data_IF_459638645438
#
_entry.id   IF_459638645438
#
_cell.length_a   1.000
_cell.length_b   1.000
_cell.length_c   1.000
_cell.angle_alpha   90.00
_cell.angle_beta   90.00
_cell.angle_gamma   90.00
#
_symmetry.space_group_name_H-M   'P 1'
#
loop_
_entity.id
_entity.type
_entity.pdbx_description
1 polymer ?
#
# COMPACT_ATOMS: atom_id res chain seq x y z
N UNK A 1 30.35 -34.26 -4.51
CA UNK A 1 29.56 -32.96 -4.90
C UNK A 1 28.67 -32.66 -3.93
N UNK A 2 29.47 -31.43 -3.52
CA UNK A 2 28.47 -30.55 -2.90
C UNK A 2 27.37 -30.02 -3.25
N UNK A 3 26.43 -30.13 -3.06
CA UNK A 3 25.08 -29.36 -3.06
C UNK A 3 25.42 -28.00 -3.09
N UNK A 4 26.04 -27.07 -4.15
CA UNK A 4 25.98 -25.45 -4.68
C UNK A 4 23.96 -25.32 -3.75
N UNK A 5 24.41 -24.93 -2.50
CA UNK A 5 22.87 -24.37 -2.07
C UNK A 5 21.91 -23.48 -3.04
N UNK A 6 21.07 -23.80 -2.99
CA UNK A 6 20.49 -22.69 -4.11
C UNK A 6 20.00 -21.80 -3.15
N UNK A 7 20.75 -20.43 -3.49
CA UNK A 7 20.07 -19.33 -2.46
C UNK A 7 18.71 -19.32 -2.65
N UNK A 8 17.91 -18.73 -1.28
CA UNK A 8 16.44 -18.80 -1.12
C UNK A 8 15.60 -17.77 -2.47
N UNK A 9 15.43 -18.68 -3.45
CA UNK A 9 15.02 -17.86 -4.17
C UNK A 9 13.73 -17.07 -4.12
N UNK A 10 13.59 -15.52 -4.25
CA UNK A 10 12.53 -14.86 -3.77
C UNK A 10 11.42 -14.85 -5.02
N UNK A 11 10.35 -15.05 -4.48
CA UNK A 11 9.21 -15.36 -5.10
C UNK A 11 8.36 -14.32 -5.42
N UNK A 12 8.15 -13.45 -6.77
CA UNK A 12 7.14 -12.47 -6.94
C UNK A 12 5.43 -13.25 -6.59
N UNK A 13 5.96 -14.93 -7.26
CA UNK A 13 4.56 -15.33 -7.45
C UNK A 13 3.92 -15.16 -6.07
N UNK A 14 4.30 -15.57 -4.96
CA UNK A 14 3.91 -15.62 -3.67
C UNK A 14 3.15 -14.02 -3.27
N UNK A 15 4.22 -12.94 -3.85
CA UNK A 15 3.46 -11.53 -3.41
C UNK A 15 2.36 -11.73 -4.15
N UNK A 16 2.18 -11.79 -5.68
CA UNK A 16 1.05 -11.42 -6.43
C UNK A 16 0.24 -12.03 -5.74
N UNK A 17 -0.12 -13.88 -5.48
CA UNK A 17 -0.91 -14.51 -5.23
C UNK A 17 -1.19 -13.20 -3.63
N UNK A 18 -0.73 -13.37 -2.89
CA UNK A 18 -0.96 -12.90 -1.15
C UNK A 18 -1.82 -11.88 -1.55
N UNK A 19 -1.22 -10.75 -2.50
CA UNK A 19 -2.28 -9.60 -3.05
C UNK A 19 -3.82 -10.28 -3.77
N UNK A 20 -3.61 -10.67 -4.62
CA UNK A 20 -5.21 -11.37 -5.21
C UNK A 20 -6.01 -11.59 -3.86
N UNK A 21 -5.46 -12.69 -3.30
CA UNK A 21 -5.98 -13.56 -2.08
C UNK A 21 -6.66 -12.28 -1.58
N UNK A 22 -5.83 -11.47 -0.84
CA UNK A 22 -6.29 -10.46 -0.13
C UNK A 22 -7.32 -9.49 -0.24
N UNK A 23 -6.97 -9.23 -1.67
CA UNK A 23 -7.82 -8.46 -2.40
C UNK A 23 -9.57 -9.00 -2.82
N UNK A 24 -9.51 -10.59 -2.74
CA UNK A 24 -10.66 -10.53 -3.21
C UNK A 24 -11.32 -10.88 -2.44
N UNK A 25 -10.75 -11.60 -1.49
CA UNK A 25 -11.75 -11.81 -0.17
C UNK A 25 -11.75 -10.78 1.04
N UNK A 26 -10.79 -9.70 0.58
CA UNK A 26 -11.44 -8.23 1.43
C UNK A 26 -12.45 -7.50 0.79
N UNK A 27 -12.14 -7.69 -0.62
CA UNK A 27 -13.68 -7.39 -1.34
C UNK A 27 -15.05 -8.06 -1.07
N UNK A 28 -15.37 -9.41 -1.34
CA UNK A 28 -15.65 -10.24 -1.01
C UNK A 28 -16.42 -9.38 0.45
N UNK A 29 -15.72 -9.49 1.65
CA UNK A 29 -16.45 -9.40 2.92
C UNK A 29 -16.38 -7.71 3.18
N UNK A 30 -16.08 -6.89 2.37
CA UNK A 30 -16.38 -5.57 2.53
C UNK A 30 -17.85 -5.39 1.57
N UNK A 31 -18.29 -6.60 0.39
CA UNK A 31 -19.58 -6.22 -0.07
C UNK A 31 -20.54 -7.07 1.01
N UNK A 32 -20.09 -8.08 1.78
CA UNK A 32 -21.05 -8.79 2.67
C UNK A 32 -21.58 -8.06 4.09
N UNK A 33 -20.52 -7.12 4.35
CA UNK A 33 -20.83 -6.41 5.34
C UNK A 33 -21.74 -5.14 5.11
N UNK A 34 -21.62 -4.51 3.54
CA UNK A 34 -21.78 -3.48 3.27
C UNK A 34 -20.84 -1.93 3.49
N UNK A 35 -19.93 -2.60 3.60
CA UNK A 35 -18.76 -1.37 4.34
C UNK A 35 -18.91 -0.21 3.15
N UNK A 36 -18.99 0.91 3.64
CA UNK A 36 -19.39 1.97 2.82
C UNK A 36 -18.03 3.55 3.45
N UNK A 37 -17.67 4.68 2.45
CA UNK A 37 -17.42 5.66 2.70
C UNK A 37 -17.31 6.37 4.37
N UNK A 38 -16.94 7.06 4.85
CA UNK A 38 -17.12 7.51 6.18
C UNK A 38 -17.21 9.02 5.38
N UNK A 39 -18.02 9.62 6.42
CA UNK A 39 -18.31 10.97 5.71
C UNK A 39 -16.90 12.23 5.57
N UNK A 40 -16.25 12.11 6.65
CA UNK A 40 -14.63 12.79 6.05
C UNK A 40 -14.36 12.94 4.89
N UNK A 41 -14.16 11.30 4.12
CA UNK A 41 -13.84 11.44 3.00
C UNK A 41 -14.25 12.03 1.67
N UNK A 42 -15.21 12.42 1.93
CA UNK A 42 -16.34 13.39 1.15
C UNK A 42 -15.61 14.74 0.96
N UNK A 43 -15.02 15.11 2.51
CA UNK A 43 -14.37 16.38 1.96
C UNK A 43 -13.58 16.37 0.82
N UNK A 44 -12.49 15.31 0.83
CA UNK A 44 -11.17 14.85 -0.28
C UNK A 44 -11.64 14.91 -1.50
N UNK A 45 -13.16 14.05 -1.46
CA UNK A 45 -13.62 13.86 -2.88
C UNK A 45 -13.86 15.26 -3.23
N UNK A 46 -14.62 16.42 -2.00
CA UNK A 46 -15.38 17.42 -2.60
C UNK A 46 -13.79 18.38 -3.27
N UNK A 47 -13.06 18.25 -2.97
CA UNK A 47 -11.93 19.04 -3.60
C UNK A 47 -11.13 18.50 -4.57
N UNK A 48 -11.50 16.88 -4.97
CA UNK A 48 -10.65 16.24 -5.78
C UNK A 48 -11.52 16.78 -7.12
N UNK A 49 -12.87 16.52 -6.90
CA UNK A 49 -13.99 16.76 -7.81
C UNK A 49 -14.60 18.21 -8.84
N UNK A 50 -13.89 19.14 -7.57
CA UNK A 50 -13.59 20.52 -8.18
C UNK A 50 -12.50 20.90 -8.73
N UNK A 51 -11.54 20.58 -8.62
CA UNK A 51 -10.24 20.34 -9.17
C UNK A 51 -9.84 19.66 -10.56
N UNK A 52 -10.82 18.74 -10.49
CA UNK A 52 -11.07 17.86 -11.84
C UNK A 52 -11.20 18.57 -12.62
N UNK A 53 -12.98 19.50 -12.62
CA UNK A 53 -13.91 20.04 -13.01
C UNK A 53 -13.29 21.56 -13.59
N UNK A 54 -12.36 21.96 -13.17
CA UNK A 54 -11.16 23.05 -13.40
C UNK A 54 -11.73 24.42 -12.22
N UNK A 55 -12.38 23.83 -11.49
CA UNK A 55 -12.93 25.18 -10.14
C UNK A 55 -11.62 25.60 -9.10
N UNK A 56 -10.86 24.24 -9.79
CA UNK A 56 -9.58 24.93 -8.75
C UNK A 56 -9.62 23.67 -7.52
N UNK A 57 -8.70 24.09 -6.53
CA UNK A 57 -8.66 23.42 -5.05
C UNK A 57 -9.03 23.61 -3.91
N UNK A 58 -10.61 24.09 -4.07
CA UNK A 58 -11.12 24.57 -3.30
C UNK A 58 -12.69 23.70 -3.16
N UNK A 59 -13.10 23.70 -1.88
CA UNK A 59 -14.76 23.38 -1.36
C UNK A 59 -15.49 23.92 -1.85
N UNK A 60 -15.82 24.83 -1.29
CA UNK A 60 -17.08 25.93 -2.57
C UNK A 60 -16.02 26.86 -3.64
N UNK A 61 -16.38 26.76 -4.94
CA UNK A 61 -16.12 27.94 -5.87
C UNK A 61 -16.66 28.93 -6.02
N UNK A 62 -15.41 29.89 -6.10
CA UNK A 62 -14.99 31.20 -5.37
C UNK A 62 -14.78 31.52 -3.72
N UNK A 63 -14.42 30.37 -2.85
CA UNK A 63 -13.71 30.72 -1.44
C UNK A 63 -12.49 29.86 -1.70
N UNK A 64 -11.61 30.84 -1.23
CA UNK A 64 -9.81 29.77 -1.63
C UNK A 64 -9.60 29.46 0.20
N UNK A 65 -10.14 28.56 0.60
CA UNK A 65 -9.80 27.89 1.89
C UNK A 65 -9.43 26.54 1.25
N UNK A 66 -8.53 25.98 2.45
CA UNK A 66 -7.83 24.98 2.60
C UNK A 66 -8.33 23.89 3.56
N UNK A 67 -8.90 22.99 3.40
CA UNK A 67 -9.96 22.35 4.04
C UNK A 67 -9.28 20.70 4.25
N UNK A 68 -8.08 20.03 3.49
CA UNK A 68 -7.64 18.87 3.40
C UNK A 68 -6.44 18.59 4.35
N UNK A 69 -6.33 17.88 4.60
CA UNK A 69 -4.41 17.35 4.85
C UNK A 69 -3.70 16.29 4.04
N UNK A 70 -4.56 15.74 3.28
CA UNK A 70 -4.41 15.03 2.86
C UNK A 70 -4.03 15.11 0.98
N UNK A 71 -2.95 15.81 0.52
CA UNK A 71 -2.95 16.65 -1.02
C UNK A 71 -2.78 15.62 -1.68
N UNK A 72 -1.84 14.43 -1.20
CA UNK A 72 -1.48 13.07 -2.50
C UNK A 72 -2.45 12.83 -2.75
N UNK A 73 -3.49 12.48 -1.96
CA UNK A 73 -4.92 11.37 -2.18
C UNK A 73 -5.95 12.59 -2.85
N UNK A 74 -6.14 13.72 -2.59
CA UNK A 74 -6.62 14.34 -3.63
C UNK A 74 -6.15 14.96 -5.06
N UNK A 75 -4.86 14.85 -5.10
CA UNK A 75 -4.41 14.80 -6.74
C UNK A 75 -4.33 13.62 -7.29
N UNK A 76 -4.22 12.05 -6.72
CA UNK A 76 -4.34 10.75 -7.28
C UNK A 76 -5.91 11.00 -7.39
N UNK A 77 -6.74 11.14 -6.74
CA UNK A 77 -7.88 11.16 -6.67
C UNK A 77 -8.48 12.28 -8.15
N UNK A 78 -7.88 13.40 -8.42
CA UNK A 78 -8.40 14.30 -9.28
C UNK A 78 -7.90 13.14 -10.40
N UNK A 79 -7.12 12.95 -10.73
CA UNK A 79 -5.93 11.84 -12.00
C UNK A 79 -7.28 11.61 -12.00
N UNK A 80 -7.63 10.25 -11.31
CA UNK A 80 -8.61 9.37 -11.73
C UNK A 80 -10.19 9.71 -12.17
N UNK A 81 -10.93 11.21 -11.11
CA UNK A 81 -11.86 11.81 -11.78
C UNK A 81 -11.89 12.09 -12.88
N UNK A 82 -10.60 12.58 -13.72
CA UNK A 82 -10.37 13.13 -14.85
C UNK A 82 -10.39 12.06 -16.18
N UNK A 83 -10.01 10.84 -16.06
CA UNK A 83 -10.49 9.88 -16.68
C UNK A 83 -11.97 9.09 -16.58
N UNK A 84 -12.78 9.77 -15.96
CA UNK A 84 -13.95 9.57 -15.79
C UNK A 84 -14.73 8.55 -15.27
N UNK A 85 -13.54 8.11 -14.00
CA UNK A 85 -14.22 7.23 -13.36
C UNK A 85 -14.97 7.81 -12.47
N UNK A 86 -16.34 7.00 -11.80
CA UNK A 86 -17.44 7.83 -10.61
C UNK A 86 -16.39 8.25 -9.78
N UNK A 87 -16.89 9.49 -8.64
CA UNK A 87 -15.69 9.78 -7.94
C UNK A 87 -15.41 8.54 -7.09
N UNK A 88 -17.09 8.24 -6.37
CA UNK A 88 -17.28 7.51 -5.17
C UNK A 88 -16.52 6.05 -5.51
N UNK A 89 -16.42 5.86 -6.81
CA UNK A 89 -15.88 4.53 -6.83
C UNK A 89 -14.38 4.37 -7.32
N UNK A 90 -14.09 5.82 -7.47
CA UNK A 90 -12.58 6.44 -8.11
C UNK A 90 -11.64 6.19 -6.34
N UNK A 91 -12.58 7.40 -5.34
CA UNK A 91 -12.47 7.44 -3.69
C UNK A 91 -12.13 5.67 -3.22
N UNK A 92 -12.95 4.90 -3.07
CA UNK A 92 -12.39 3.86 -2.46
C UNK A 92 -11.82 2.99 -3.16
N UNK A 93 -12.24 2.91 -4.55
CA UNK A 93 -10.48 1.96 -5.13
C UNK A 93 -9.30 2.35 -4.97
N UNK A 94 -9.09 3.34 -4.56
CA UNK A 94 -8.03 4.14 -4.20
C UNK A 94 -7.37 3.55 -2.67
N UNK A 95 -8.47 3.18 -1.67
CA UNK A 95 -8.35 2.70 -0.72
C UNK A 95 -8.20 0.91 -0.63
N UNK A 96 -8.70 0.28 -1.82
CA UNK A 96 -8.28 -0.86 -1.93
C UNK A 96 -7.19 -1.27 -2.90
N UNK A 97 -6.60 -0.38 -3.45
CA UNK A 97 -5.29 -0.48 -4.35
C UNK A 97 -3.98 -0.19 -3.06
N UNK A 98 -4.29 0.56 -2.39
CA UNK A 98 -3.25 0.93 -1.49
C UNK A 98 -3.39 -0.24 -0.16
N UNK A 99 -4.27 -1.04 0.18
CA UNK A 99 -4.53 -2.87 0.78
C UNK A 99 -3.87 -3.58 0.03
N UNK A 100 -3.80 -3.54 -1.27
CA UNK A 100 -3.00 -4.38 -1.85
C UNK A 100 -1.39 -4.15 -2.21
N UNK A 101 -1.31 -2.80 -1.98
CA UNK A 101 0.42 -2.01 -2.07
C UNK A 101 1.04 -2.22 -0.56
N UNK A 102 -0.02 -1.97 -0.08
CA UNK A 102 0.64 -2.59 1.65
C UNK A 102 0.91 -4.04 2.05
N UNK A 103 -0.38 -5.03 1.54
CA UNK A 103 0.06 -6.49 0.90
C UNK A 103 1.22 -7.14 0.34
N UNK A 104 1.53 -6.47 -0.57
CA UNK A 104 2.33 -6.47 -1.33
C UNK A 104 4.02 -6.67 -0.92
N UNK A 105 4.25 -5.27 -0.01
CA UNK A 105 5.52 -4.92 0.48
C UNK A 105 5.37 -5.91 1.98
N UNK A 106 4.78 -6.16 2.55
CA UNK A 106 4.58 -6.53 3.35
C UNK A 106 5.07 -8.13 3.58
N UNK A 107 4.60 -8.68 2.33
CA UNK A 107 4.30 -9.85 1.96
C UNK A 107 6.10 -10.07 1.73
N UNK A 108 6.37 -9.68 0.83
CA UNK A 108 8.19 -9.18 0.18
C UNK A 108 8.75 -8.75 0.88
N UNK A 109 8.42 -7.66 2.03
CA UNK A 109 9.81 -7.78 3.04
C UNK A 109 9.44 -9.26 4.43
N UNK A 110 8.86 -9.80 4.49
CA UNK A 110 8.54 -11.19 5.35
C UNK A 110 9.63 -12.15 4.78
N UNK A 111 9.51 -12.12 3.15
CA UNK A 111 10.07 -13.22 2.48
C UNK A 111 11.29 -12.79 2.69
N UNK A 112 11.76 -12.09 2.09
CA UNK A 112 13.29 -11.17 2.17
C UNK A 112 13.89 -11.31 3.45
N UNK A 113 13.42 -10.75 4.71
CA UNK A 113 13.88 -10.79 6.21
C UNK A 113 13.21 -11.85 6.85
N UNK A 114 12.45 -12.68 7.40
CA UNK A 114 11.93 -13.04 8.23
C UNK A 114 11.56 -14.50 7.97
N UNK A 115 11.62 -14.68 6.78
CA UNK A 115 11.16 -16.52 6.03
C UNK A 115 11.76 -16.90 4.67
N UNK A 116 13.09 -15.96 4.43
CA UNK A 116 14.19 -16.45 3.16
C UNK A 116 13.99 -18.22 2.80
N UNK A 117 13.11 -18.31 1.99
CA UNK A 117 12.92 -19.50 1.05
C UNK A 117 11.87 -20.35 1.15
N UNK A 118 11.03 -19.58 2.28
CA UNK A 118 9.50 -20.12 2.39
C UNK A 118 8.27 -19.42 2.26
N UNK A 119 7.87 -18.89 0.36
CA UNK A 119 7.33 -18.27 -0.04
C UNK A 119 5.65 -18.56 0.85
N UNK A 120 5.12 -19.60 0.67
CA UNK A 120 3.80 -20.22 1.30
C UNK A 120 3.81 -19.53 2.50
N UNK A 121 4.52 -19.26 3.47
CA UNK A 121 4.46 -19.15 5.05
C UNK A 121 4.48 -17.13 4.53
N UNK A 122 4.98 -17.12 3.76
CA UNK A 122 5.18 -15.28 3.58
C UNK A 122 4.23 -14.59 3.28
N UNK A 123 3.71 -15.41 2.00
CA UNK A 123 1.86 -14.96 1.61
C UNK A 123 1.23 -15.73 2.82
N UNK A 124 1.11 -16.25 3.23
CA UNK A 124 0.12 -16.60 4.21
C UNK A 124 0.25 -15.63 5.30
N UNK A 125 1.50 -15.16 6.26
CA UNK A 125 1.93 -14.17 7.12
C UNK A 125 0.78 -13.06 6.47
N UNK A 126 1.27 -12.67 5.21
CA UNK A 126 0.98 -11.62 4.69
C UNK A 126 -0.63 -11.11 4.46
N UNK A 127 -1.27 -12.26 3.65
CA UNK A 127 -2.86 -12.30 3.78
C UNK A 127 -3.55 -12.56 5.06
N UNK A 128 -3.07 -13.04 6.28
CA UNK A 128 -3.95 -12.90 7.28
C UNK A 128 -3.47 -11.53 7.96
N UNK A 129 -2.36 -11.07 8.25
CA UNK A 129 -2.45 -9.75 8.39
C UNK A 129 -3.31 -8.31 7.59
N UNK A 130 -3.48 -8.78 6.58
CA UNK A 130 -4.25 -7.98 5.88
C UNK A 130 -5.81 -8.06 5.95
N UNK A 131 -6.03 -9.30 6.61
CA UNK A 131 -7.96 -9.89 6.46
C UNK A 131 -7.97 -9.33 7.51
N UNK A 132 -7.49 -9.09 8.67
CA UNK A 132 -8.00 -7.77 9.71
C UNK A 132 -9.13 -7.17 9.45
N UNK A 133 -10.61 -6.90 10.03
CA UNK A 133 -11.99 -6.28 10.08
C UNK A 133 -11.76 -4.74 9.82
N UNK A 134 -10.88 -4.30 10.79
CA UNK A 134 -10.28 -2.74 10.59
C UNK A 134 -9.71 -2.45 9.40
N UNK A 135 -8.71 -3.29 8.96
CA UNK A 135 -7.98 -2.38 7.47
C UNK A 135 -8.98 -2.80 6.54
N UNK A 136 -9.71 -3.90 6.07
CA UNK A 136 -10.65 -3.29 5.26
C UNK A 136 -11.80 -2.68 5.04
N UNK A 137 -11.96 -2.42 6.81
CA UNK A 137 -12.94 -1.04 6.51
C UNK A 137 -12.18 -0.15 6.15
N UNK A 138 -11.61 0.38 6.49
CA UNK A 138 -10.30 1.47 6.21
C UNK A 138 -9.66 1.41 5.08
N UNK A 139 -9.96 -0.10 4.10
CA UNK A 139 -9.76 -0.31 2.79
C UNK A 139 -11.24 0.46 1.61
N UNK A 140 -11.91 0.73 2.58
CA UNK A 140 -14.22 0.58 2.03
C UNK A 140 -13.76 2.64 2.25
N UNK A 141 -13.30 3.04 3.61
CA UNK A 141 -13.50 4.40 3.80
C UNK A 141 -13.53 5.27 2.95
N UNK A 142 -12.43 5.27 2.40
CA UNK A 142 -11.96 6.71 1.19
C UNK A 142 -10.86 7.54 1.62
N UNK A 143 -10.55 7.05 3.25
CA UNK A 143 -9.21 8.08 3.64
C UNK A 143 -8.55 7.56 3.23
N UNK A 144 -6.90 8.52 3.19
CA UNK A 144 -6.01 8.21 3.06
C UNK A 144 -4.97 7.46 4.24
N UNK A 145 -5.42 6.72 4.97
CA UNK A 145 -5.04 5.94 6.12
C UNK A 145 -4.19 4.59 5.43
N UNK A 146 -4.68 4.15 4.51
CA UNK A 146 -4.02 2.79 3.78
C UNK A 146 -2.82 3.02 2.83
N UNK A 147 -3.34 4.36 2.36
CA UNK A 147 -2.01 4.82 1.09
C UNK A 147 -0.87 5.13 2.35
N UNK A 148 -1.13 6.08 3.31
CA UNK A 148 0.01 6.43 4.49
C UNK A 148 0.26 5.31 4.75
N UNK A 149 -0.22 4.35 5.41
CA UNK A 149 0.12 2.82 6.30
C UNK A 149 1.35 1.96 4.86
N UNK A 150 0.91 1.99 3.51
CA UNK A 150 1.61 1.42 2.88
C UNK A 150 2.93 2.08 2.12
N UNK A 151 3.16 3.68 2.18
CA UNK A 151 4.30 4.45 1.87
C UNK A 151 4.96 4.53 3.44
N UNK A 152 4.39 4.63 4.45
CA UNK A 152 5.14 4.51 5.55
C UNK A 152 5.83 3.14 5.71
N UNK A 153 5.17 1.68 5.57
CA UNK A 153 5.94 0.24 5.41
C UNK A 153 7.21 0.70 4.38
N UNK A 154 6.58 0.82 2.96
CA UNK A 154 7.84 0.89 1.75
C UNK A 154 9.21 2.10 2.09
N UNK A 155 8.85 3.25 3.01
CA UNK A 155 10.04 3.94 3.94
C UNK A 155 11.04 3.23 4.80
N UNK A 156 9.93 2.42 6.02
CA UNK A 156 10.63 1.51 6.65
C UNK A 156 11.10 0.47 6.10
N UNK A 157 10.75 -0.38 5.12
CA UNK A 157 11.71 -1.22 4.24
C UNK A 157 12.60 -0.67 3.86
N UNK A 158 12.63 0.05 3.06
CA UNK A 158 13.77 1.23 2.06
C UNK A 158 15.04 1.66 3.09
N UNK A 159 14.85 1.90 4.15
CA UNK A 159 15.90 2.15 5.63
C UNK A 159 16.45 1.16 5.82
N UNK A 160 15.87 0.00 6.19
CA UNK A 160 15.76 -0.81 6.97
C UNK A 160 17.04 -2.18 5.50
N UNK A 161 16.73 -1.46 4.12
CA UNK A 161 17.17 -2.76 3.30
C UNK A 161 18.85 -1.75 3.29
N UNK A 162 18.88 -0.28 3.20
CA UNK A 162 20.15 0.22 2.71
C UNK A 162 20.73 0.24 4.16
N UNK A 163 20.58 0.29 5.47
CA UNK A 163 21.19 -0.22 6.56
C UNK A 163 21.73 -1.75 6.55
N UNK A 164 20.85 -2.73 6.23
CA UNK A 164 21.71 -4.11 6.09
C UNK A 164 22.73 -3.92 4.98
N UNK A 165 22.76 -3.36 4.00
CA UNK A 165 23.45 -3.07 2.57
C UNK A 165 24.99 -2.96 3.12
N UNK A 166 24.82 -1.19 3.73
CA UNK A 166 25.84 -0.57 4.47
C UNK A 166 26.78 -1.63 5.29
N UNK A 167 26.23 -2.33 6.37
CA UNK A 167 27.05 -3.22 6.91
C UNK A 167 27.40 -4.49 6.18
N UNK A 168 26.83 -5.12 5.24
CA UNK A 168 27.65 -5.65 4.39
C UNK A 168 28.74 -5.32 3.76
N UNK A 169 28.81 -3.68 3.46
CA UNK A 169 29.44 -3.31 2.57
C UNK A 169 31.23 -3.32 3.89
N UNK A 170 31.10 -2.34 4.92
CA UNK A 170 31.50 -2.47 5.95
C UNK A 170 31.96 -3.79 6.31
N UNK A 171 31.51 -4.69 6.42
CA UNK A 171 31.68 -5.69 6.28
C UNK A 171 33.05 -6.59 5.75
N UNK A 172 32.68 -6.46 4.27
CA UNK A 172 34.16 -7.24 3.73
C UNK A 172 34.52 -5.92 3.50
N UNK A 173 34.46 -4.87 3.64
CA UNK A 173 36.33 -3.57 3.82
C UNK A 173 36.90 -4.06 4.89
N UNK A 174 36.66 -4.15 5.94
CA UNK A 174 37.21 -4.82 7.43
C UNK A 174 37.59 -6.24 7.11
N UNK A 175 37.05 -6.92 6.40
CA UNK A 175 38.02 -7.99 6.03
C UNK A 175 38.98 -8.03 4.96
N UNK A 176 39.17 -7.65 3.95
CA UNK A 176 39.83 -7.38 3.18
C UNK A 176 41.45 -6.19 3.73
N UNK A 177 41.01 -5.36 4.91
CA UNK A 177 42.35 -4.71 5.52
C UNK A 177 43.25 -5.90 6.58
N UNK A 178 42.27 -6.94 6.98
CA UNK A 178 43.23 -8.06 7.70
C UNK A 178 43.77 -9.29 6.88
N UNK A 179 44.38 -9.14 5.64
CA UNK A 179 44.95 -10.02 4.96
C UNK A 179 46.40 -8.69 4.85
#
# INVERSE_FOLDING_TARGET
MKRIGTCPQFSWGAVVLAVLVTLGLGVSFARHFDLAPVDDAFISLRYATNWARGAGLVFNPGEVVEGYTNFLEVAVLTVAIKTGVEPVVAMTSIGWVSLGLLAGIFTAFTLRHLVPGRPVVAATMGVVAMLNPVLLSWASSGMESLLYAALLLATAAAILEDASRRRTVLAASCSCWRR
#
